data_IF_670343910726
#
_entry.id   IF_670343910726
#
_cell.length_a   1.000
_cell.length_b   1.000
_cell.length_c   1.000
_cell.angle_alpha   90.00
_cell.angle_beta   90.00
_cell.angle_gamma   90.00
#
_symmetry.space_group_name_H-M   'P 1'
#
loop_
_entity.id
_entity.type
_entity.pdbx_description
1 polymer ?
#
# COMPACT_ATOMS: atom_id res chain seq x y z
N UNK A 1 8.32 10.88 -5.08
CA UNK A 1 8.00 10.03 -5.56
C UNK A 1 7.55 10.23 -7.13
N UNK A 2 8.27 9.37 -8.49
CA UNK A 2 8.22 9.79 -9.49
C UNK A 2 7.69 8.90 -10.68
N UNK A 3 6.80 10.16 -10.92
CA UNK A 3 5.47 8.25 -11.63
C UNK A 3 5.90 8.19 -13.07
N UNK A 4 6.94 8.90 -14.16
CA UNK A 4 6.83 8.93 -15.06
C UNK A 4 8.14 8.68 -15.85
N UNK A 5 9.00 9.60 -15.35
CA UNK A 5 10.54 9.36 -15.75
C UNK A 5 11.30 9.30 -14.86
N UNK A 6 12.42 8.91 -15.31
CA UNK A 6 13.91 8.31 -14.52
C UNK A 6 14.94 9.94 -14.07
N UNK A 7 14.47 10.96 -14.24
CA UNK A 7 15.40 11.79 -14.35
C UNK A 7 15.84 12.56 -13.08
N UNK A 8 15.44 12.21 -12.05
CA UNK A 8 16.37 12.15 -10.64
C UNK A 8 17.38 11.46 -10.33
N UNK A 9 17.75 10.27 -10.95
CA UNK A 9 18.78 9.82 -11.57
C UNK A 9 20.30 10.44 -11.22
N UNK A 10 20.27 10.94 -12.36
CA UNK A 10 20.96 12.22 -12.51
C UNK A 10 21.31 13.09 -11.16
N UNK A 11 20.75 13.04 -10.37
CA UNK A 11 21.30 13.73 -9.06
C UNK A 11 21.99 13.00 -8.28
N UNK A 12 22.45 11.44 -8.31
CA UNK A 12 23.00 10.57 -7.64
C UNK A 12 24.70 11.23 -7.08
N UNK A 13 25.37 12.02 -8.27
CA UNK A 13 26.47 11.81 -8.34
C UNK A 13 26.62 13.65 -7.64
N UNK A 14 24.92 14.17 -7.17
CA UNK A 14 25.24 15.36 -6.31
C UNK A 14 24.61 15.82 -5.10
N UNK A 15 23.66 14.63 -5.12
CA UNK A 15 22.92 14.27 -3.40
C UNK A 15 23.85 13.11 -2.83
N UNK A 16 24.34 13.51 -1.71
CA UNK A 16 25.03 12.47 -0.89
C UNK A 16 23.89 11.64 -0.35
N UNK A 17 24.14 10.59 -0.49
CA UNK A 17 23.15 9.59 0.79
C UNK A 17 22.15 9.09 -0.35
N UNK A 18 21.94 9.76 -1.65
CA UNK A 18 20.74 9.47 -2.58
C UNK A 18 20.29 8.06 -2.63
N UNK A 19 19.39 7.58 -2.52
CA UNK A 19 18.64 5.99 -2.43
C UNK A 19 17.69 6.47 -3.74
N UNK A 20 17.92 5.47 -4.66
CA UNK A 20 16.53 5.29 -5.61
C UNK A 20 16.17 3.86 -5.49
N UNK A 21 14.86 3.62 -5.66
CA UNK A 21 13.80 2.32 -5.71
C UNK A 21 12.69 2.46 -6.82
N UNK A 22 13.56 1.08 -7.46
CA UNK A 22 12.19 1.21 -8.39
C UNK A 22 11.28 -0.04 -8.26
N UNK A 23 10.17 0.47 -8.22
CA UNK A 23 8.79 -0.86 -7.76
C UNK A 23 8.89 -1.50 -9.33
N UNK A 24 8.72 -3.06 -9.63
CA UNK A 24 8.14 -3.30 -10.53
C UNK A 24 9.71 -3.92 -10.89
N UNK A 25 11.04 -3.49 -10.97
CA UNK A 25 12.10 -4.03 -11.52
C UNK A 25 12.95 -4.85 -10.27
N UNK A 26 13.29 -6.37 -10.46
CA UNK A 26 13.67 -7.37 -9.55
C UNK A 26 15.39 -6.96 -9.27
N UNK A 27 15.66 -6.36 -10.83
CA UNK A 27 17.11 -6.35 -10.80
C UNK A 27 18.39 -5.35 -9.69
N UNK A 28 17.40 -3.38 -9.95
CA UNK A 28 17.65 -2.71 -9.87
C UNK A 28 16.77 -2.40 -8.42
N UNK A 29 17.45 -2.21 -7.04
CA UNK A 29 16.68 -1.38 -6.07
C UNK A 29 15.25 -1.67 -6.05
N UNK A 30 14.64 -2.91 -5.54
CA UNK A 30 13.58 -3.81 -5.56
C UNK A 30 12.94 -2.77 -4.35
N UNK A 31 11.74 -2.51 -4.74
CA UNK A 31 10.72 -2.00 -3.11
C UNK A 31 9.56 -2.90 -2.91
N UNK A 32 9.38 -2.94 -1.53
CA UNK A 32 8.68 -4.32 -1.37
C UNK A 32 7.91 -3.43 -0.45
N UNK A 33 6.39 -3.83 -0.48
CA UNK A 33 5.50 -2.95 0.73
C UNK A 33 4.28 -4.08 0.49
N UNK A 34 4.11 -4.22 1.89
CA UNK A 34 2.79 -4.96 2.49
C UNK A 34 1.70 -3.89 2.94
N UNK A 35 0.44 -3.69 2.16
CA UNK A 35 -0.55 -2.83 2.31
C UNK A 35 -0.95 -2.68 4.22
N UNK A 36 -1.18 -4.17 4.53
CA UNK A 36 -1.34 -4.66 5.74
C UNK A 36 -0.52 -4.14 7.08
N UNK A 37 0.55 -3.99 6.54
CA UNK A 37 1.97 -3.49 7.70
C UNK A 37 1.30 -1.97 8.33
N UNK A 38 1.18 -2.01 9.47
CA UNK A 38 1.20 -0.61 9.98
C UNK A 38 2.41 0.12 9.85
N UNK A 39 2.95 1.45 9.63
CA UNK A 39 4.07 2.22 10.20
C UNK A 39 4.23 1.95 11.65
N UNK A 40 5.45 2.05 12.07
CA UNK A 40 6.31 2.16 13.38
C UNK A 40 5.25 2.95 14.29
N UNK A 41 4.92 2.62 15.45
CA UNK A 41 4.18 3.04 16.22
C UNK A 41 2.68 3.79 15.84
N UNK A 42 2.02 3.03 14.83
CA UNK A 42 0.86 3.38 14.45
C UNK A 42 -0.10 2.33 14.63
N UNK A 43 -1.31 2.51 15.57
CA UNK A 43 -2.07 1.43 15.68
C UNK A 43 -3.08 0.97 14.43
N UNK A 44 -3.78 -0.02 14.87
CA UNK A 44 -4.90 -0.66 13.52
C UNK A 44 -5.61 0.51 13.45
N UNK A 45 -6.83 1.07 14.42
CA UNK A 45 -7.54 1.51 14.29
C UNK A 45 -6.99 2.55 13.68
N UNK A 46 -5.47 3.48 14.16
CA UNK A 46 -5.61 4.41 12.83
C UNK A 46 -5.11 4.39 11.56
N UNK A 47 -4.72 3.62 11.29
CA UNK A 47 -3.99 2.96 9.97
C UNK A 47 -5.58 2.37 9.21
N UNK A 48 -6.17 1.54 9.35
CA UNK A 48 -7.56 1.07 8.75
C UNK A 48 -8.10 1.68 8.11
N UNK A 49 -8.53 3.22 8.13
CA UNK A 49 -9.52 4.17 7.56
C UNK A 49 -8.40 5.06 6.14
N UNK A 50 -6.95 5.16 7.00
CA UNK A 50 -6.35 5.65 5.75
C UNK A 50 -5.98 4.17 4.90
N UNK A 51 -5.74 3.19 5.14
CA UNK A 51 -5.49 2.29 4.27
C UNK A 51 -6.91 1.89 2.99
N UNK A 52 -7.98 2.03 4.07
CA UNK A 52 -9.08 2.10 2.89
C UNK A 52 -9.41 3.29 2.04
N UNK A 53 -8.86 4.01 2.48
CA UNK A 53 -8.63 4.78 1.41
C UNK A 53 -7.77 5.03 0.39
N UNK A 54 -6.85 4.26 0.55
CA UNK A 54 -5.93 4.42 -0.66
C UNK A 54 -6.61 3.19 -1.42
N UNK A 55 -7.12 1.91 -1.00
CA UNK A 55 -8.09 1.44 -1.95
C UNK A 55 -8.72 2.39 -2.30
N UNK A 56 -9.50 2.54 -2.30
CA UNK A 56 -10.85 3.65 -2.84
C UNK A 56 -9.86 4.71 -3.89
N UNK A 57 -9.01 4.96 -3.42
CA UNK A 57 -8.18 6.11 -4.82
C UNK A 57 -7.47 5.40 -5.97
N UNK A 58 -7.19 3.82 -5.75
CA UNK A 58 -6.71 2.91 -6.64
C UNK A 58 -7.67 2.38 -7.43
N UNK A 59 -8.93 2.21 -6.94
CA UNK A 59 -9.61 1.28 -7.24
C UNK A 59 -11.17 1.74 -7.50
N UNK A 60 -11.84 1.68 -8.46
CA UNK A 60 -13.57 1.87 -8.63
C UNK A 60 -14.06 0.79 -7.62
N UNK A 61 -14.93 1.25 -6.54
CA UNK A 61 -15.06 -0.20 -5.65
C UNK A 61 -16.92 0.05 -5.58
N UNK A 62 -17.91 0.09 -6.36
CA UNK A 62 -19.11 0.30 -6.47
C UNK A 62 -19.18 -0.54 -5.22
N UNK A 63 -20.78 0.08 -4.78
CA UNK A 63 -21.45 -0.29 -3.23
C UNK A 63 -22.06 -1.93 -3.73
N UNK A 64 -21.90 -2.93 -2.53
CA UNK A 64 -21.51 -2.46 -1.30
C UNK A 64 -20.14 -3.35 -1.17
N UNK A 65 -19.04 -2.97 -2.13
CA UNK A 65 -17.76 -3.78 -2.39
C UNK A 65 -16.76 -3.53 -0.93
N UNK A 66 -17.29 -1.68 -0.86
CA UNK A 66 -16.30 -1.10 0.29
C UNK A 66 -16.19 -1.09 1.40
N UNK A 67 -17.37 -1.97 1.48
CA UNK A 67 -18.11 -2.27 2.91
C UNK A 67 -17.45 -3.93 3.19
N UNK A 68 -17.64 -4.77 2.42
CA UNK A 68 -17.19 -5.97 2.14
C UNK A 68 -15.82 -5.83 2.45
N UNK A 69 -14.90 -5.12 1.84
CA UNK A 69 -13.61 -4.95 1.90
C UNK A 69 -12.86 -4.63 3.13
N UNK A 70 -13.39 -3.53 3.90
CA UNK A 70 -13.19 -3.14 5.20
C UNK A 70 -13.68 -4.19 6.43
N UNK A 71 -14.99 -5.21 6.02
CA UNK A 71 -14.97 -6.06 6.79
C UNK A 71 -14.01 -7.42 6.83
N UNK A 72 -13.43 -7.33 5.74
CA UNK A 72 -12.68 -8.51 5.41
C UNK A 72 -11.12 -8.14 5.80
N UNK A 73 -10.58 -6.69 6.00
CA UNK A 73 -9.52 -6.06 6.41
C UNK A 73 -9.17 -6.50 8.10
N UNK A 74 -10.85 -6.35 8.66
CA UNK A 74 -10.73 -6.16 9.94
C UNK A 74 -10.92 -8.12 10.68
N UNK A 75 -11.16 -8.38 9.62
CA UNK A 75 -11.45 -10.31 9.92
C UNK A 75 -9.67 -10.88 9.74
N UNK A 76 -9.14 -9.87 8.62
CA UNK A 76 -7.69 -10.73 8.31
C UNK A 76 -6.96 -9.68 9.72
N UNK A 77 -7.07 -8.49 10.28
CA UNK A 77 -6.32 -8.12 11.61
C UNK A 77 -6.54 -8.75 12.97
N UNK A 78 -8.13 -9.37 13.19
CA UNK A 78 -8.39 -10.37 14.16
C UNK A 78 -7.95 -11.83 14.12
N UNK A 79 -8.26 -12.18 13.09
CA UNK A 79 -7.51 -13.88 12.57
C UNK A 79 -6.07 -14.14 12.71
N UNK A 80 -5.29 -12.74 13.01
CA UNK A 80 -3.90 -12.51 13.09
C UNK A 80 -3.37 -12.24 14.09
N UNK A 81 -4.65 -11.83 15.37
CA UNK A 81 -3.94 -11.74 16.24
C UNK A 81 -4.30 -10.41 16.72
N UNK A 82 -4.28 -9.29 15.78
CA UNK A 82 -3.95 -7.71 16.06
C UNK A 82 -6.04 -7.38 16.50
N UNK A 83 -5.62 -6.71 17.51
CA UNK A 83 -6.34 -5.69 18.30
C UNK A 83 -6.15 -4.37 17.49
N UNK A 84 -7.54 -3.77 17.96
CA UNK A 84 -7.52 -2.22 17.31
C UNK A 84 -6.37 -1.43 18.03
N UNK A 85 -6.07 -1.59 19.01
CA UNK A 85 -4.49 -0.97 19.32
C UNK A 85 -3.18 -1.75 18.90
N UNK A 86 -3.34 -2.35 18.62
CA UNK A 86 -1.82 -3.34 18.32
C UNK A 86 -1.20 -2.46 17.34
N UNK A 87 0.04 -3.00 17.62
CA UNK A 87 0.91 -2.03 16.16
C UNK A 87 1.74 -3.08 15.81
N UNK A 88 2.42 -2.82 14.73
CA UNK A 88 3.70 -3.91 14.34
C UNK A 88 4.75 -4.15 14.98
N UNK A 89 5.02 -3.94 16.43
CA UNK A 89 5.89 -4.13 17.09
C UNK A 89 5.64 -4.89 18.16
N UNK A 90 4.11 -5.41 18.48
CA UNK A 90 3.32 -6.58 19.18
C UNK A 90 3.94 -7.58 19.27
N UNK A 91 4.39 -8.42 20.11
CA UNK A 91 5.00 -9.95 19.64
C UNK A 91 4.09 -10.84 20.28
N UNK A 92 2.87 -10.48 19.98
CA UNK A 92 1.68 -11.40 19.88
C UNK A 92 1.01 -11.46 18.56
N UNK A 93 1.54 -10.14 17.84
CA UNK A 93 0.56 -10.51 16.62
C UNK A 93 0.97 -11.01 15.41
N UNK A 94 0.65 -12.27 14.68
CA UNK A 94 1.08 -12.66 13.19
C UNK A 94 0.94 -11.40 12.04
N UNK A 95 1.97 -11.28 11.14
CA UNK A 95 2.13 -10.79 10.07
C UNK A 95 1.26 -11.41 8.54
N UNK A 96 0.61 -10.56 8.29
CA UNK A 96 0.08 -10.98 7.43
C UNK A 96 -0.04 -10.17 5.83
N UNK A 97 0.38 -10.80 4.67
CA UNK A 97 -0.13 -10.01 3.50
C UNK A 97 -1.16 -9.77 2.70
N UNK A 98 -0.81 -9.57 1.37
CA UNK A 98 -2.20 -9.16 0.00
C UNK A 98 -2.33 -10.77 -0.13
N UNK A 99 -1.33 -11.97 -0.16
CA UNK A 99 -2.14 -13.57 -0.70
C UNK A 99 -3.41 -13.82 0.95
N UNK A 100 -2.91 -13.68 1.71
CA UNK A 100 -3.69 -14.22 3.25
C UNK A 100 -4.79 -13.23 3.17
N UNK A 101 -4.82 -12.23 2.57
CA UNK A 101 -5.94 -10.80 2.91
C UNK A 101 -7.09 -11.98 1.58
N UNK A 102 -6.69 -12.12 0.48
CA UNK A 102 -7.20 -12.68 -0.97
C UNK A 102 -8.19 -13.90 -0.59
N UNK A 103 -7.66 -14.92 0.15
CA UNK A 103 -8.03 -15.69 0.79
C UNK A 103 -9.15 -15.46 1.61
N UNK A 104 -9.31 -14.60 2.28
CA UNK A 104 -10.43 -13.63 3.49
C UNK A 104 -11.14 -13.18 2.56
N UNK A 105 -11.00 -12.69 2.17
CA UNK A 105 -11.98 -11.63 0.95
C UNK A 105 -12.49 -12.57 0.34
N UNK A 106 -12.17 -13.41 -0.34
CA UNK A 106 -12.41 -14.46 -1.21
C UNK A 106 -13.74 -15.12 -0.84
N UNK A 107 -13.51 -15.33 0.48
CA UNK A 107 -14.58 -16.49 1.58
C UNK A 107 -15.41 -15.81 1.78
N UNK A 108 -15.22 -14.56 2.11
CA UNK A 108 -15.87 -13.59 2.81
C UNK A 108 -17.43 -13.37 1.61
N UNK A 109 -17.06 -13.30 0.27
CA UNK A 109 -17.69 -12.88 -1.09
C UNK A 109 -18.55 -14.38 -1.06
N UNK A 110 -18.19 -15.09 -0.91
CA UNK A 110 -18.34 -16.75 -1.13
C UNK A 110 -19.49 -17.33 -0.14
N UNK A 111 -19.40 -16.41 0.68
CA UNK A 111 -20.01 -16.87 2.35
C UNK A 111 -21.77 -15.57 2.26
N UNK A 112 -21.80 -14.84 1.77
CA UNK A 112 -22.59 -13.50 1.36
C UNK A 112 -23.74 -14.62 0.40
N UNK A 113 -25.48 -13.86 1.14
CA UNK A 113 -26.27 -14.48 0.21
C UNK A 113 -26.78 -13.85 -1.00
N UNK A 114 -25.43 -13.02 -1.26
CA UNK A 114 -26.22 -12.21 -2.53
C UNK A 114 -26.37 -13.68 -3.88
N UNK A 115 -26.88 -13.23 -4.60
CA UNK A 115 -27.18 -14.19 -5.57
C UNK A 115 -26.85 -13.94 -7.12
N UNK A 116 -26.22 -14.30 -8.20
CA UNK A 116 -25.83 -14.24 -9.71
C UNK A 116 -24.99 -13.26 -10.18
N UNK A 117 -25.59 -12.29 -10.73
CA UNK A 117 -24.46 -11.40 -11.27
C UNK A 117 -24.26 -10.05 -10.38
N UNK A 118 -24.69 -9.96 -9.00
CA UNK A 118 -23.96 -9.29 -7.77
C UNK A 118 -23.17 -9.92 -7.35
N UNK A 119 -23.07 -11.24 -7.49
CA UNK A 119 -21.60 -11.98 -6.84
C UNK A 119 -20.69 -11.66 -7.45
N UNK A 120 -21.19 -12.35 -8.86
CA UNK A 120 -19.87 -12.37 -10.08
C UNK A 120 -19.31 -11.17 -10.09
N UNK A 121 -20.09 -9.78 -9.98
CA UNK A 121 -19.27 -8.35 -10.37
C UNK A 121 -18.57 -8.11 -8.84
N UNK A 122 -19.39 -8.56 -7.75
CA UNK A 122 -18.09 -8.28 -6.26
C UNK A 122 -16.56 -9.29 -6.72
N UNK A 123 -17.11 -10.38 -6.95
CA UNK A 123 -15.70 -11.08 -7.72
C UNK A 123 -14.69 -10.18 -8.07
N UNK A 124 -15.15 -9.87 -9.44
CA UNK A 124 -14.68 -9.27 -10.52
C UNK A 124 -14.13 -7.79 -10.04
N UNK A 125 -14.92 -6.73 -9.45
CA UNK A 125 -14.25 -6.17 -9.31
C UNK A 125 -13.59 -6.03 -7.81
N UNK A 126 -13.24 -7.08 -7.25
CA UNK A 126 -12.49 -7.04 -6.41
C UNK A 126 -11.27 -8.08 -6.29
N UNK A 127 -11.98 -9.47 -6.05
CA UNK A 127 -11.02 -10.21 -6.27
C UNK A 127 -10.41 -10.51 -7.35
N UNK A 128 -10.54 -10.23 -8.45
CA UNK A 128 -9.67 -10.71 -9.68
C UNK A 128 -8.96 -9.14 -9.83
N UNK A 129 -8.92 -8.11 -9.10
CA UNK A 129 -8.20 -7.06 -9.34
C UNK A 129 -7.19 -7.05 -8.23
N UNK A 130 -7.67 -7.64 -7.28
CA UNK A 130 -6.53 -8.39 -5.91
C UNK A 130 -5.32 -9.47 -6.59
N UNK A 131 -5.89 -10.49 -7.24
CA UNK A 131 -5.17 -11.37 -8.05
C UNK A 131 -4.07 -10.20 -8.89
N UNK A 132 -4.49 -9.87 -9.69
CA UNK A 132 -3.99 -9.34 -10.88
C UNK A 132 -2.74 -8.25 -9.84
N UNK A 133 -2.77 -7.82 -9.20
CA UNK A 133 -1.32 -7.47 -7.54
C UNK A 133 -0.30 -7.73 -8.24
N UNK A 134 -1.01 -9.41 -7.44
CA UNK A 134 0.06 -10.53 -7.15
C UNK A 134 1.07 -10.77 -8.42
N UNK A 135 0.16 -11.60 -9.37
CA UNK A 135 0.66 -11.90 -10.82
C UNK A 135 1.25 -10.83 -11.58
N UNK A 136 1.06 -10.01 -11.74
CA UNK A 136 1.72 -8.40 -12.53
C UNK A 136 3.11 -8.40 -11.66
N UNK A 137 3.21 -8.40 -10.31
CA UNK A 137 4.08 -7.37 -9.59
C UNK A 137 4.21 -8.08 -7.92
N UNK A 138 4.00 -9.72 -8.07
CA UNK A 138 4.82 -10.21 -7.05
C UNK A 138 5.76 -9.90 -6.11
N UNK A 139 6.98 -9.47 -7.26
CA UNK A 139 8.06 -8.35 -6.08
C UNK A 139 7.72 -7.17 -5.47
N UNK A 140 6.88 -6.68 -5.50
CA UNK A 140 6.61 -5.75 -4.71
C UNK A 140 5.30 -6.17 -3.53
N UNK A 141 4.22 -6.98 -4.15
CA UNK A 141 3.05 -7.32 -2.76
C UNK A 141 3.28 -8.81 -2.32
N UNK A 142 4.05 -9.37 -3.02
CA UNK A 142 4.07 -11.20 -2.36
C UNK A 142 4.79 -10.76 -1.05
N UNK A 143 4.91 -10.11 -0.06
CA UNK A 143 5.46 -10.47 1.31
C UNK A 143 4.50 -9.81 2.08
N UNK A 144 4.89 -10.45 3.60
CA UNK A 144 4.49 -10.09 5.10
C UNK A 144 5.44 -8.82 5.24
N UNK A 145 6.54 -8.26 5.11
CA UNK A 145 7.20 -7.13 5.52
C UNK A 145 7.09 -6.07 4.38
N UNK A 146 8.00 -4.69 5.01
CA UNK A 146 7.89 -3.46 3.95
C UNK A 146 8.87 -2.99 4.16
N UNK A 147 9.54 -2.29 3.08
CA UNK A 147 11.13 -1.80 3.96
C UNK A 147 10.09 -0.46 4.65
N UNK A 148 10.86 -0.69 6.22
CA UNK A 148 10.61 0.28 7.39
C UNK A 148 10.48 1.80 6.47
N UNK A 149 9.43 2.39 6.60
CA UNK A 149 9.03 4.08 6.31
C UNK A 149 10.44 4.51 6.97
N UNK A 150 10.91 4.64 8.45
CA UNK A 150 12.04 5.04 9.10
C UNK A 150 13.03 5.06 7.77
N UNK A 151 13.08 4.07 7.04
CA UNK A 151 15.12 4.21 6.43
C UNK A 151 14.43 4.67 5.13
N UNK A 152 13.36 5.02 4.69
CA UNK A 152 12.66 6.04 3.40
C UNK A 152 12.79 7.26 3.78
N UNK A 153 12.96 7.46 4.93
CA UNK A 153 12.71 9.27 5.32
C UNK A 153 14.02 9.55 5.84
N UNK A 154 14.63 8.78 6.17
CA UNK A 154 16.16 9.00 6.86
C UNK A 154 16.93 9.59 6.03
N UNK A 155 16.91 9.68 4.44
CA UNK A 155 17.64 10.02 3.62
C UNK A 155 16.68 10.85 3.04
N UNK A 156 17.57 11.42 1.45
CA UNK A 156 16.68 11.92 0.71
C UNK A 156 16.55 10.38 -0.67
N UNK A 157 15.61 9.96 -0.68
CA UNK A 157 14.62 8.79 -1.17
C UNK A 157 13.87 9.21 -2.80
N UNK A 158 14.10 8.63 -3.65
CA UNK A 158 13.41 9.00 -4.92
C UNK A 158 12.23 7.23 -5.18
N UNK A 159 11.68 6.91 -5.48
CA UNK A 159 10.78 5.96 -5.95
C UNK A 159 10.41 6.50 -7.17
N UNK A 160 10.95 5.34 -8.15
CA UNK A 160 10.52 5.42 -9.55
C UNK A 160 9.53 4.52 -9.79
N UNK A 161 8.04 4.79 -10.12
CA UNK A 161 7.08 4.04 -10.76
C UNK A 161 6.94 3.72 -12.47
N UNK A 162 7.79 4.33 -13.12
CA UNK A 162 7.95 4.08 -14.34
C UNK A 162 7.81 2.83 -14.56
N UNK A 163 8.61 1.47 -14.28
CA UNK A 163 8.32 0.46 -14.86
C UNK A 163 6.94 -0.40 -14.50
N UNK A 164 6.17 0.43 -13.77
CA UNK A 164 4.66 0.30 -13.60
C UNK A 164 3.64 0.35 -14.97
N UNK A 165 3.67 -0.40 -15.31
CA UNK A 165 2.57 0.03 -16.70
C UNK A 165 1.12 0.33 -16.24
N UNK A 166 0.40 -0.52 -15.01
CA UNK A 166 -1.15 -0.40 -15.04
C UNK A 166 -0.74 0.80 -14.07
N UNK A 167 -1.90 1.67 -14.27
CA UNK A 167 -2.15 2.86 -13.83
C UNK A 167 -2.90 2.57 -12.15
N UNK A 168 -3.93 1.89 -12.34
CA UNK A 168 -4.45 1.58 -11.23
C UNK A 168 -2.99 1.25 -9.85
N UNK A 169 -2.27 0.19 -10.26
CA UNK A 169 -0.93 -0.28 -9.27
C UNK A 169 -0.03 1.41 -8.99
N UNK A 170 0.17 1.99 -10.22
CA UNK A 170 0.46 3.09 -9.96
C UNK A 170 -0.57 3.93 -8.88
N UNK A 171 -1.27 4.12 -8.87
CA UNK A 171 -2.00 4.99 -8.20
C UNK A 171 -2.22 4.21 -6.11
N UNK A 172 -2.45 2.83 -6.83
CA UNK A 172 -2.01 2.43 -5.09
C UNK A 172 -0.78 2.56 -4.53
N UNK A 173 0.11 2.48 -5.10
CA UNK A 173 1.52 2.84 -4.60
C UNK A 173 1.53 4.04 -4.06
N UNK A 174 1.18 4.84 -4.81
CA UNK A 174 1.40 6.05 -4.34
C UNK A 174 0.07 6.62 -3.23
N UNK A 175 -0.33 6.00 -3.35
CA UNK A 175 -1.54 6.59 -2.01
C UNK A 175 -1.17 5.61 -1.13
N UNK A 176 -0.38 4.52 -0.94
CA UNK A 176 -0.01 3.87 -0.17
C UNK A 176 0.91 4.22 0.72
N UNK A 177 2.32 4.70 -0.32
CA UNK A 177 2.87 5.56 -0.05
C UNK A 177 3.07 6.87 1.08
N UNK A 178 1.98 7.96 0.69
CA UNK A 178 1.38 8.89 0.73
C UNK A 178 0.53 8.60 2.39
N UNK A 179 -0.29 7.77 2.44
CA UNK A 179 -1.25 7.40 3.68
C UNK A 179 -0.02 6.75 4.60
N UNK A 180 1.05 5.95 4.21
CA UNK A 180 1.85 5.22 5.64
C UNK A 180 2.67 6.70 5.94
N UNK A 181 3.12 7.58 5.14
CA UNK A 181 4.08 9.23 5.41
C UNK A 181 3.63 9.90 6.70
N UNK A 182 2.12 9.88 5.91
CA UNK A 182 0.98 11.05 6.75
C UNK A 182 0.33 9.88 8.52
N UNK A 183 0.45 8.63 8.20
CA UNK A 183 0.19 8.16 9.66
C UNK A 183 1.32 8.47 10.35
N UNK A 184 2.26 7.67 9.95
CA UNK A 184 3.60 7.64 10.39
C UNK A 184 4.42 9.24 11.27
N UNK A 185 4.34 9.97 10.46
CA UNK A 185 4.38 11.66 10.42
C UNK A 185 3.14 12.16 11.67
N UNK A 186 2.21 12.20 11.80
CA UNK A 186 1.08 12.28 12.65
C UNK A 186 0.98 11.77 13.87
N UNK A 187 2.26 10.43 13.83
CA UNK A 187 2.06 9.78 14.99
C UNK A 187 3.26 9.88 15.74
N UNK A 188 4.14 10.02 14.64
CA UNK A 188 6.15 9.88 15.58
C UNK A 188 6.66 11.20 15.26
N UNK A 189 6.25 11.95 14.74
CA UNK A 189 6.76 13.67 14.63
C UNK A 189 6.18 14.55 15.55
N UNK A 190 6.69 15.05 16.68
CA UNK A 190 6.01 15.71 17.84
C UNK A 190 7.03 16.91 17.24
N UNK A 191 6.30 18.12 17.25
CA UNK A 191 6.97 19.45 16.98
C UNK A 191 7.61 19.86 15.67
N UNK A 192 8.78 20.61 15.57
CA UNK A 192 9.34 20.89 14.40
C UNK A 192 10.25 20.64 13.84
N UNK A 193 9.77 19.44 13.52
CA UNK A 193 10.42 18.34 12.00
C UNK A 193 9.68 18.61 11.09
N UNK A 194 10.42 19.80 10.14
CA UNK A 194 10.24 19.79 8.35
C UNK A 194 10.51 18.80 8.10
N UNK A 195 9.19 17.77 7.62
CA UNK A 195 9.25 16.91 6.91
C UNK A 195 9.01 17.61 5.24
N UNK A 196 9.89 17.23 4.59
CA UNK A 196 9.54 17.38 3.22
C UNK A 196 9.16 16.39 1.95
N UNK A 197 8.16 16.49 1.61
CA UNK A 197 8.01 15.59 0.51
C UNK A 197 6.97 16.14 -0.71
N UNK A 198 8.00 16.15 -1.59
CA UNK A 198 7.53 16.21 -2.92
C UNK A 198 7.14 15.27 -3.69
N UNK A 199 5.62 15.28 -4.47
CA UNK A 199 5.08 14.49 -5.62
C UNK A 199 5.05 15.24 -6.78
N UNK A 200 5.95 14.80 -7.66
CA UNK A 200 6.15 15.34 -9.02
C UNK A 200 4.88 14.63 -9.65
N UNK A 201 4.41 16.18 -10.30
CA UNK A 201 2.70 16.31 -10.74
C UNK A 201 3.82 16.61 -12.18
N UNK A 202 3.18 15.88 -12.94
CA UNK A 202 2.69 16.00 -14.78
C UNK A 202 2.07 17.42 -14.83
N UNK A 203 1.98 18.65 -15.07
CA UNK A 203 1.24 19.65 -15.52
C UNK A 203 0.92 19.27 -16.81
N UNK A 204 -0.40 19.29 -17.14
CA UNK A 204 -0.47 18.56 -18.34
C UNK A 204 0.01 19.67 -19.59
N UNK A 205 0.68 19.51 -21.10
CA UNK A 205 0.34 20.36 -21.72
C UNK A 205 -1.14 19.86 -22.55
N UNK A 206 -1.14 20.51 -22.93
CA UNK A 206 -2.80 20.83 -23.71
C UNK A 206 -2.29 20.44 -25.44
#
# INVERSE_FOLDING_TARGET
IEPTKSEYRSLIDDIKDLQIFTPGKNTVSPYIINPFLPPTGVTVESYVPSLMSAFKAAFSMPDPLPDIFLSAINDCYNEYGWKTDSTKDDPTVQRFGLYEFIKVFKKKIQHMDYKGDVKANMESAGVVRLVSLIEQNSNIYDTINTIPLEDLLSKPTVIELNAINNKEQKSLIMALLLIMICVYTKNNVSGDGKLMITVARREGVD
#
